data_IF_966692670242
#
_entry.id   IF_966692670242
#
_cell.length_a   1.000
_cell.length_b   1.000
_cell.length_c   1.000
_cell.angle_alpha   90.00
_cell.angle_beta   90.00
_cell.angle_gamma   90.00
#
_symmetry.space_group_name_H-M   'P 1'
#
loop_
_entity.id
_entity.type
_entity.pdbx_description
1 polymer ?
#
# COMPACT_ATOMS: atom_id res chain seq x y z
N UNK A 1 -34.99 20.42 0.66
CA UNK A 1 -33.52 20.00 0.91
C UNK A 1 -32.99 18.49 1.25
N UNK A 2 -33.28 17.57 0.19
CA UNK A 2 -33.45 15.98 0.35
C UNK A 2 -31.69 15.80 0.57
N UNK A 3 -31.66 15.34 1.60
CA UNK A 3 -30.52 14.17 1.82
C UNK A 3 -30.14 13.13 0.47
N UNK A 4 -28.81 13.60 -0.25
CA UNK A 4 -28.70 12.18 -1.22
C UNK A 4 -28.38 11.14 -0.13
N UNK A 5 -29.28 9.67 -0.75
CA UNK A 5 -28.85 8.76 0.08
C UNK A 5 -27.72 8.45 -0.37
N UNK A 6 -26.81 7.83 0.48
CA UNK A 6 -25.71 7.04 0.08
C UNK A 6 -25.96 5.59 0.06
N UNK A 7 -25.70 5.26 -1.15
CA UNK A 7 -26.37 3.94 -1.98
C UNK A 7 -25.21 2.73 -1.13
N UNK A 8 -25.70 1.85 -0.62
CA UNK A 8 -25.25 0.80 0.20
C UNK A 8 -24.21 -0.13 -1.44
N UNK A 9 -22.62 -0.30 -0.60
CA UNK A 9 -21.78 -1.00 -1.53
C UNK A 9 -22.17 -2.60 -1.06
N UNK A 10 -23.03 -3.05 -1.67
CA UNK A 10 -23.57 -4.70 -1.53
C UNK A 10 -23.02 -4.96 -2.92
N UNK A 11 -21.82 -4.97 -3.10
CA UNK A 11 -20.60 -5.90 -4.34
C UNK A 11 -19.93 -6.97 -3.43
N UNK A 12 -20.85 -7.96 -4.28
CA UNK A 12 -20.60 -9.18 -4.53
C UNK A 12 -19.75 -9.84 -2.93
N UNK A 13 -20.53 -10.38 -1.94
CA UNK A 13 -19.79 -10.71 -0.76
C UNK A 13 -19.08 -12.20 -1.02
N UNK A 14 -18.73 -12.55 -2.32
CA UNK A 14 -18.11 -13.61 -2.69
C UNK A 14 -16.44 -13.33 -2.07
N UNK A 15 -15.52 -13.83 -1.64
CA UNK A 15 -14.28 -13.95 -1.92
C UNK A 15 -13.24 -14.21 -2.72
N UNK A 16 -12.56 -13.58 -3.11
CA UNK A 16 -11.42 -13.45 -4.35
C UNK A 16 -11.60 -14.77 -4.29
N UNK A 17 -11.31 -15.50 -5.81
CA UNK A 17 -11.10 -17.24 -6.01
C UNK A 17 -9.36 -16.91 -5.86
N UNK A 18 -8.92 -18.08 -4.92
CA UNK A 18 -7.65 -17.86 -4.65
C UNK A 18 -6.53 -18.47 -5.83
N UNK A 19 -5.49 -18.17 -5.85
CA UNK A 19 -4.55 -17.34 -4.56
C UNK A 19 -4.66 -15.94 -4.67
N UNK A 20 -4.86 -14.76 -3.60
CA UNK A 20 -5.34 -13.95 -2.89
C UNK A 20 -3.90 -13.22 -3.91
N UNK A 21 -3.60 -12.35 -4.24
CA UNK A 21 -2.68 -11.63 -5.21
C UNK A 21 -2.33 -10.77 -4.46
N UNK A 22 -0.88 -10.28 -4.60
CA UNK A 22 -0.27 -8.92 -3.78
C UNK A 22 -0.58 -8.12 -5.19
N UNK A 23 -1.06 -6.84 -4.72
CA UNK A 23 -1.53 -5.61 -5.48
C UNK A 23 -1.25 -4.44 -4.75
N UNK A 24 -1.12 -3.43 -5.61
CA UNK A 24 -1.12 -2.17 -5.29
C UNK A 24 -1.83 -1.62 -3.95
N UNK A 25 -3.53 -2.30 -4.15
CA UNK A 25 -4.14 -1.88 -3.13
C UNK A 25 -3.47 -2.62 -1.61
N UNK A 26 -3.42 -3.54 -1.86
CA UNK A 26 -2.90 -4.33 -0.42
C UNK A 26 -1.48 -3.97 0.21
N UNK A 27 -0.67 -3.59 -0.64
CA UNK A 27 0.40 -2.72 -0.21
C UNK A 27 0.28 -1.29 0.14
N UNK A 28 -0.76 -0.36 0.07
CA UNK A 28 -1.03 0.58 0.68
C UNK A 28 -2.36 0.80 1.62
N UNK A 29 -3.14 -0.16 2.03
CA UNK A 29 -4.01 -0.82 2.89
C UNK A 29 -3.34 -0.32 3.92
N UNK A 30 -3.85 0.42 5.01
CA UNK A 30 -3.38 1.01 6.55
C UNK A 30 -3.79 -0.57 7.29
N UNK A 31 -5.01 -1.25 7.05
CA UNK A 31 -5.30 -2.80 8.10
C UNK A 31 -4.47 -3.87 7.24
N UNK A 32 -2.80 -3.60 6.65
CA UNK A 32 -2.71 -4.79 6.05
C UNK A 32 -1.49 -5.14 7.24
N UNK A 33 -1.28 -6.42 7.42
CA UNK A 33 -0.23 -7.02 8.36
C UNK A 33 1.08 -6.65 8.46
N UNK A 34 1.76 -6.08 9.04
CA UNK A 34 3.40 -5.86 8.78
C UNK A 34 4.01 -7.08 8.38
N UNK A 35 3.90 -8.23 8.56
CA UNK A 35 4.24 -9.26 7.84
C UNK A 35 3.98 -9.84 6.35
N UNK A 36 2.92 -9.34 5.47
CA UNK A 36 2.71 -8.83 4.23
C UNK A 36 2.79 -8.39 3.77
N UNK A 37 3.61 -6.63 4.18
CA UNK A 37 4.26 -5.86 3.94
C UNK A 37 5.70 -6.06 3.81
N UNK A 38 6.13 -6.84 4.66
CA UNK A 38 7.86 -7.21 4.04
C UNK A 38 7.67 -8.27 3.26
N UNK A 39 6.70 -9.44 3.00
CA UNK A 39 6.74 -10.06 2.07
C UNK A 39 6.19 -9.46 0.80
N UNK A 40 5.61 -8.48 0.53
CA UNK A 40 5.62 -7.55 -0.54
C UNK A 40 7.50 -7.17 -0.98
N UNK A 41 7.79 -6.68 0.17
CA UNK A 41 9.22 -5.83 -0.01
C UNK A 41 10.48 -6.61 -0.25
N UNK A 42 10.15 -8.12 0.12
CA UNK A 42 10.93 -8.81 -0.26
C UNK A 42 10.75 -9.81 -2.14
N UNK A 43 9.45 -9.79 -1.95
CA UNK A 43 9.01 -10.36 -3.18
C UNK A 43 8.55 -9.68 -4.39
N UNK A 44 8.06 -8.73 -4.01
CA UNK A 44 7.45 -7.75 -5.37
C UNK A 44 8.02 -6.31 -5.33
N UNK A 45 8.96 -6.55 -6.18
CA UNK A 45 9.81 -5.55 -6.02
C UNK A 45 8.95 -4.33 -7.23
N UNK A 46 7.94 -4.08 -8.14
CA UNK A 46 6.90 -3.12 -8.93
C UNK A 46 5.85 -2.93 -7.59
N UNK A 47 5.97 -3.66 -6.96
CA UNK A 47 4.89 -3.10 -5.36
C UNK A 47 5.48 -2.29 -4.56
N UNK A 48 6.88 -2.45 -4.14
CA UNK A 48 7.50 -1.24 -3.22
C UNK A 48 7.32 0.39 -2.69
N UNK A 49 7.09 0.33 -4.10
CA UNK A 49 6.77 1.88 -4.06
C UNK A 49 5.33 2.20 -3.52
N UNK A 50 4.47 1.19 -3.50
CA UNK A 50 3.26 1.61 -3.04
C UNK A 50 3.43 1.08 -1.06
N UNK A 51 3.96 0.79 -0.64
CA UNK A 51 4.34 0.78 0.70
C UNK A 51 4.91 2.04 1.72
N UNK A 52 5.43 3.08 1.02
CA UNK A 52 5.66 4.75 1.05
C UNK A 52 4.77 5.40 1.42
N UNK A 53 3.20 4.57 0.42
CA UNK A 53 1.92 5.28 1.33
C UNK A 53 0.98 4.49 2.23
N UNK A 54 1.79 3.22 2.62
CA UNK A 54 1.39 2.30 3.59
C UNK A 54 1.27 3.44 5.11
N UNK A 55 0.71 3.32 5.54
CA UNK A 55 0.55 4.22 6.64
C UNK A 55 1.19 3.22 8.10
N UNK A 56 0.64 1.81 7.74
CA UNK A 56 1.29 1.01 8.83
C UNK A 56 2.73 0.16 8.72
N UNK A 57 3.14 1.14 7.22
CA UNK A 57 4.62 0.60 7.10
C UNK A 57 5.43 0.82 8.30
N UNK A 58 6.16 -0.06 9.05
CA UNK A 58 7.41 0.96 10.15
C UNK A 58 8.45 1.42 9.20
N UNK A 59 9.17 2.31 10.45
CA UNK A 59 10.27 2.52 9.77
C UNK A 59 11.38 2.14 9.37
N UNK A 60 11.97 0.83 9.78
CA UNK A 60 12.34 -0.12 9.16
C UNK A 60 12.10 -0.69 8.01
N UNK A 61 11.03 -1.00 7.88
CA UNK A 61 10.52 -1.59 6.47
C UNK A 61 11.00 -1.03 5.46
N UNK A 62 10.72 0.34 5.53
CA UNK A 62 10.87 1.85 5.01
C UNK A 62 12.21 2.42 4.51
N UNK A 63 12.98 1.91 5.80
CA UNK A 63 14.37 1.97 5.45
C UNK A 63 14.90 0.88 4.90
N UNK A 64 14.30 -0.65 4.75
CA UNK A 64 14.80 -1.67 3.84
C UNK A 64 14.25 -1.37 2.46
N UNK A 65 13.32 -0.79 2.35
CA UNK A 65 12.61 -0.60 0.72
C UNK A 65 13.64 0.57 0.47
N UNK A 66 13.93 1.80 0.72
CA UNK A 66 14.46 2.79 0.66
C UNK A 66 16.24 2.36 -0.04
N UNK A 67 16.85 1.34 0.58
CA UNK A 67 18.17 0.47 0.25
C UNK A 67 18.27 -0.93 -0.44
N UNK A 68 17.01 -1.53 -1.16
CA UNK A 68 16.86 -2.04 -2.19
C UNK A 68 16.64 -1.95 -3.42
N UNK A 69 15.45 -0.29 -3.03
CA UNK A 69 15.20 -0.06 -4.05
C UNK A 69 13.91 -1.02 -4.97
N UNK A 70 13.66 -0.09 -6.13
CA UNK A 70 12.41 -1.06 -7.03
C UNK A 70 11.76 0.56 -8.10
N UNK A 71 11.31 -0.43 -8.90
CA UNK A 71 10.42 1.00 -10.06
C UNK A 71 9.77 1.98 -8.78
N UNK A 72 10.19 2.86 -9.41
CA UNK A 72 9.70 4.42 -8.87
C UNK A 72 9.35 4.31 -7.39
N UNK A 73 10.37 3.94 -6.41
CA UNK A 73 10.94 3.88 -5.24
C UNK A 73 11.34 5.08 -4.67
N UNK A 74 11.82 5.40 -5.31
CA UNK A 74 13.08 7.04 -5.33
C UNK A 74 12.04 8.07 -5.50
N UNK A 75 11.49 7.68 -6.46
CA UNK A 75 10.31 8.97 -6.56
C UNK A 75 9.22 8.79 -5.38
N UNK A 76 8.76 7.69 -5.20
CA UNK A 76 7.94 7.50 -3.68
C UNK A 76 8.11 8.46 -3.18
N UNK A 77 9.49 8.26 -2.25
CA UNK A 77 10.41 9.06 -1.17
C UNK A 77 10.81 10.05 -1.26
N UNK A 78 10.75 10.77 -2.80
CA UNK A 78 10.57 12.23 -2.65
C UNK A 78 9.20 13.03 -3.04
N UNK A 79 8.14 12.21 -2.98
CA UNK A 79 7.15 13.05 -2.77
C UNK A 79 6.97 12.91 -1.30
N UNK A 80 6.77 11.78 -0.66
CA UNK A 80 6.78 11.28 1.02
C UNK A 80 7.63 12.99 1.65
N UNK A 81 8.64 13.16 1.21
CA UNK A 81 9.28 13.95 1.64
C UNK A 81 8.83 15.33 1.72
N UNK A 82 8.35 15.76 0.31
CA UNK A 82 7.87 16.67 -0.59
C UNK A 82 6.46 17.20 0.78
N UNK A 83 5.45 16.01 1.03
CA UNK A 83 4.68 15.88 2.07
C UNK A 83 5.18 16.69 3.01
N UNK A 84 5.50 16.25 3.79
CA UNK A 84 6.35 16.46 4.86
C UNK A 84 6.80 17.67 5.25
N UNK A 85 7.39 18.72 4.37
CA UNK A 85 7.91 20.19 3.75
C UNK A 85 6.54 21.29 4.01
N UNK A 86 5.51 20.58 4.13
CA UNK A 86 4.33 22.02 4.48
C UNK A 86 3.03 21.70 5.38
#
# INVERSE_FOLDING_TARGET
MARAAERPRTRGLQPPEPPLLLTAQVASDPDTDEDVLWHIAEHAPELRRWLIANTAASAELLEYVSQVGGPGVTRGFEVLFESLEE
#
